data_IF_669919224781
#
_entry.id   IF_669919224781
#
_cell.length_a   1.000
_cell.length_b   1.000
_cell.length_c   1.000
_cell.angle_alpha   90.00
_cell.angle_beta   90.00
_cell.angle_gamma   90.00
#
_symmetry.space_group_name_H-M   'P 1'
#
loop_
_entity.id
_entity.type
_entity.pdbx_description
1 polymer ?
#
# COMPACT_ATOMS: atom_id res chain seq x y z
N UNK A 1 2.20 9.24 26.99
CA UNK A 1 2.52 9.95 25.71
C UNK A 1 2.20 9.93 24.92
N UNK A 2 2.43 10.84 23.99
CA UNK A 2 2.72 10.05 22.66
C UNK A 2 4.42 11.17 21.98
N UNK A 3 4.96 10.80 21.41
CA UNK A 3 6.65 11.52 20.94
C UNK A 3 6.81 11.45 19.29
N UNK A 4 6.10 12.47 18.95
CA UNK A 4 6.75 13.23 17.19
C UNK A 4 8.29 13.40 16.92
N UNK A 5 8.78 12.80 15.77
CA UNK A 5 9.72 13.45 15.76
C UNK A 5 9.76 13.64 13.97
N UNK A 6 10.21 15.22 13.83
CA UNK A 6 9.93 15.50 12.64
C UNK A 6 11.63 15.20 11.58
N UNK A 7 11.77 14.12 11.08
CA UNK A 7 12.51 13.76 10.21
C UNK A 7 12.48 12.25 9.77
N UNK A 8 13.06 12.16 8.05
CA UNK A 8 13.05 10.94 7.88
C UNK A 8 13.99 10.13 7.36
N UNK A 9 15.16 10.11 8.65
CA UNK A 9 16.19 9.58 8.59
C UNK A 9 16.31 8.44 9.40
N UNK A 10 17.00 7.51 9.46
CA UNK A 10 16.90 6.17 10.06
C UNK A 10 17.10 6.52 11.74
N UNK A 11 16.06 5.89 12.37
CA UNK A 11 15.56 5.79 13.78
C UNK A 11 15.41 4.85 14.22
N UNK A 12 16.20 4.67 15.61
CA UNK A 12 16.02 3.39 16.45
C UNK A 12 15.37 3.92 17.26
N UNK A 13 14.37 2.77 18.28
CA UNK A 13 13.70 2.93 19.35
C UNK A 13 13.40 2.08 20.43
N UNK A 14 14.04 1.89 21.50
CA UNK A 14 14.54 1.39 22.28
C UNK A 14 13.48 1.65 23.65
N UNK A 15 12.42 1.06 24.10
CA UNK A 15 10.93 0.81 24.88
C UNK A 15 11.53 -0.22 26.04
N UNK A 16 12.88 -1.34 25.49
CA UNK A 16 12.72 -2.33 26.64
C UNK A 16 13.21 -1.89 28.16
N UNK A 17 13.40 -1.07 28.63
CA UNK A 17 13.69 -0.41 29.55
C UNK A 17 12.56 -0.05 30.38
N UNK A 18 12.79 -0.38 31.74
CA UNK A 18 11.20 0.35 32.74
C UNK A 18 11.69 1.67 33.02
N UNK A 19 12.88 2.33 33.39
CA UNK A 19 13.08 3.71 33.69
C UNK A 19 13.58 4.65 32.65
N UNK A 20 13.70 4.18 31.21
CA UNK A 20 14.38 5.12 30.67
C UNK A 20 13.78 4.66 28.87
N UNK A 21 13.63 5.72 27.71
CA UNK A 21 13.11 4.71 26.68
C UNK A 21 14.45 5.71 25.78
N UNK A 22 14.87 5.01 24.85
CA UNK A 22 16.44 5.32 23.90
C UNK A 22 15.73 5.54 22.68
N UNK A 23 15.93 6.71 21.85
CA UNK A 23 15.93 6.86 21.13
C UNK A 23 17.19 7.73 19.90
N UNK A 24 17.27 6.98 19.01
CA UNK A 24 18.69 7.13 17.82
C UNK A 24 17.57 7.45 17.00
N UNK A 25 18.62 8.79 16.34
CA UNK A 25 17.95 9.21 15.08
C UNK A 25 19.79 9.70 14.33
N UNK A 26 19.26 9.64 13.39
CA UNK A 26 20.81 9.74 12.39
C UNK A 26 21.01 10.78 11.48
N UNK A 27 19.50 12.21 12.02
CA UNK A 27 19.73 13.37 11.80
C UNK A 27 19.52 14.10 13.40
N UNK A 28 19.42 15.62 13.43
CA UNK A 28 19.20 16.23 14.03
C UNK A 28 17.36 16.47 13.25
N UNK A 29 16.59 16.02 14.21
CA UNK A 29 14.90 16.55 13.81
C UNK A 29 15.10 17.84 13.78
N UNK A 30 14.41 18.25 13.02
CA UNK A 30 13.47 19.71 12.96
C UNK A 30 12.43 20.01 14.18
N UNK A 31 12.22 19.20 14.53
CA UNK A 31 11.59 19.24 15.97
C UNK A 31 11.06 18.24 16.78
N UNK A 32 10.87 18.02 17.92
CA UNK A 32 10.33 16.67 18.63
C UNK A 32 9.38 17.40 19.96
N UNK A 33 7.90 16.87 19.16
CA UNK A 33 7.14 16.70 20.18
C UNK A 33 6.76 16.16 20.87
N UNK A 34 6.63 15.99 22.36
CA UNK A 34 6.03 15.20 23.27
C UNK A 34 5.18 15.73 24.08
N UNK A 35 3.79 14.65 24.03
CA UNK A 35 2.76 15.04 25.23
C UNK A 35 2.28 14.09 25.76
N UNK A 36 1.38 14.43 26.83
CA UNK A 36 1.17 13.61 27.82
C UNK A 36 -0.74 14.06 28.02
N UNK A 37 -1.27 12.55 28.47
CA UNK A 37 -2.76 13.10 28.57
C UNK A 37 -2.94 12.43 29.84
N UNK A 38 -3.64 12.24 30.58
CA UNK A 38 -4.35 11.22 31.81
C UNK A 38 -5.06 10.13 31.36
N UNK A 39 -5.81 9.98 29.93
CA UNK A 39 -6.39 8.97 29.23
C UNK A 39 -5.60 8.97 27.60
N UNK A 40 -6.16 7.70 27.71
CA UNK A 40 -5.81 7.49 26.45
C UNK A 40 -6.30 8.09 24.92
N UNK A 41 -7.58 8.60 25.39
CA UNK A 41 -8.52 9.29 24.85
C UNK A 41 -8.09 10.42 24.60
N UNK A 42 -7.83 11.58 25.48
CA UNK A 42 -6.58 12.88 25.50
C UNK A 42 -5.86 12.95 25.03
N UNK A 43 -5.51 11.86 25.02
CA UNK A 43 -3.46 11.90 24.37
C UNK A 43 -4.11 11.34 22.92
N UNK A 44 -4.81 11.01 22.39
CA UNK A 44 -5.26 10.65 20.79
C UNK A 44 -6.27 11.92 20.47
N UNK A 45 -6.63 12.74 20.79
CA UNK A 45 -6.90 13.80 21.03
C UNK A 45 -5.99 15.10 20.54
N UNK A 46 -5.10 15.11 21.42
CA UNK A 46 -4.25 16.07 21.14
C UNK A 46 -3.07 15.42 19.74
N UNK A 47 -2.94 14.51 20.14
CA UNK A 47 -2.10 13.89 18.68
C UNK A 47 -3.00 13.86 17.05
N UNK A 48 -4.09 13.82 17.04
CA UNK A 48 -5.04 14.32 15.60
C UNK A 48 -5.19 15.82 16.05
N UNK A 49 -5.15 16.32 17.02
CA UNK A 49 -5.32 17.91 16.50
C UNK A 49 -4.16 18.35 15.99
N UNK A 50 -3.12 17.59 16.11
CA UNK A 50 -1.35 17.95 15.50
C UNK A 50 -1.57 17.52 14.13
N UNK A 51 -2.07 16.45 14.15
CA UNK A 51 -1.72 15.12 12.87
C UNK A 51 -3.12 15.58 12.14
N UNK A 52 -4.02 16.70 12.26
CA UNK A 52 -5.19 16.17 11.90
C UNK A 52 -5.83 14.84 12.06
N UNK A 53 -7.30 14.71 11.70
CA UNK A 53 -8.17 13.60 11.54
C UNK A 53 -8.34 13.20 10.52
N UNK A 54 -8.75 12.13 10.25
CA UNK A 54 -9.22 11.07 9.27
C UNK A 54 -10.30 11.83 8.84
N UNK A 55 -10.22 11.83 7.53
CA UNK A 55 -12.11 12.21 7.34
C UNK A 55 -12.66 10.63 7.06
N UNK A 56 -13.94 11.34 7.41
CA UNK A 56 -14.79 9.97 7.40
C UNK A 56 -15.06 9.41 6.14
N UNK A 57 -14.88 7.94 6.46
CA UNK A 57 -14.83 7.34 5.36
C UNK A 57 -16.58 7.29 4.83
N UNK A 58 -16.08 6.51 3.09
CA UNK A 58 -17.56 6.84 2.26
C UNK A 58 -18.63 5.47 2.98
N UNK A 59 -19.86 6.24 2.81
CA UNK A 59 -20.71 4.89 3.56
C UNK A 59 -20.69 3.55 3.23
N UNK A 60 -20.31 3.26 1.95
CA UNK A 60 -20.14 1.99 1.28
C UNK A 60 -19.88 0.58 2.59
N UNK A 61 -18.88 1.42 2.80
CA UNK A 61 -17.44 0.63 3.72
C UNK A 61 -18.17 -0.10 4.91
N UNK A 62 -19.15 0.92 5.70
CA UNK A 62 -20.49 0.30 6.44
C UNK A 62 -21.26 -0.49 6.03
N UNK A 63 -21.43 -0.74 4.72
CA UNK A 63 -22.90 -1.78 4.56
C UNK A 63 -22.64 -2.90 4.28
N UNK A 64 -21.38 -3.37 4.59
CA UNK A 64 -20.88 -4.95 4.06
C UNK A 64 -19.56 -5.28 5.32
N UNK A 65 -19.22 -6.46 4.64
CA UNK A 65 -17.23 -6.71 4.98
C UNK A 65 -16.88 -6.21 3.57
N UNK A 66 -15.41 -6.12 3.88
CA UNK A 66 -14.58 -6.23 3.04
C UNK A 66 -13.86 -7.58 2.85
N UNK A 67 -14.14 -8.48 1.43
CA UNK A 67 -13.38 -9.81 2.12
C UNK A 67 -12.13 -9.23 1.16
N UNK A 68 -11.24 -9.89 1.82
CA UNK A 68 -9.41 -9.95 1.19
C UNK A 68 -9.26 -11.29 0.73
N UNK A 69 -9.32 -11.20 -0.72
CA UNK A 69 -9.01 -12.83 -1.26
C UNK A 69 -8.08 -12.49 -2.32
N UNK A 70 -7.34 -14.07 -2.67
CA UNK A 70 -6.26 -13.64 -3.67
C UNK A 70 -6.29 -15.69 -4.05
N UNK A 71 -5.91 -15.53 -5.51
CA UNK A 71 -5.59 -16.69 -6.17
C UNK A 71 -6.42 -17.21 -7.34
N UNK A 72 -6.69 -15.83 -7.95
CA UNK A 72 -7.71 -15.80 -9.28
C UNK A 72 -8.68 -15.86 -9.38
N UNK A 73 -9.48 -15.42 -9.88
CA UNK A 73 -11.23 -15.22 -10.60
C UNK A 73 -12.28 -16.18 -9.85
N UNK A 74 -11.83 -17.43 -9.49
CA UNK A 74 -12.51 -18.53 -9.46
C UNK A 74 -12.73 -18.64 -7.56
N UNK A 75 -11.71 -18.25 -7.53
CA UNK A 75 -11.10 -18.33 -5.28
C UNK A 75 -11.90 -16.78 -5.22
N UNK A 76 -11.57 -16.06 -5.89
CA UNK A 76 -11.24 -14.74 -5.16
C UNK A 76 -13.06 -13.90 -5.29
N UNK A 77 -13.55 -14.19 -6.86
CA UNK A 77 -14.61 -14.13 -7.05
C UNK A 77 -16.22 -15.04 -6.16
N UNK A 78 -15.00 -16.48 -6.39
CA UNK A 78 -16.24 -17.43 -5.71
C UNK A 78 -16.61 -17.14 -4.20
N UNK A 79 -15.42 -16.53 -3.60
CA UNK A 79 -15.61 -16.15 -1.93
C UNK A 79 -16.83 -15.51 -1.57
N UNK A 80 -16.56 -13.95 -2.42
CA UNK A 80 -18.00 -13.14 -2.59
C UNK A 80 -19.30 -13.65 -2.75
N UNK A 81 -19.48 -14.36 -3.88
CA UNK A 81 -20.81 -15.25 -3.77
C UNK A 81 -20.96 -16.03 -2.98
N UNK A 82 -20.41 -17.09 -2.52
CA UNK A 82 -20.60 -17.68 -1.08
C UNK A 82 -21.26 -17.15 -0.32
N UNK A 83 -20.30 -16.03 0.36
CA UNK A 83 -20.44 -15.27 1.26
C UNK A 83 -22.16 -14.17 1.06
N UNK A 84 -22.48 -14.39 -0.20
CA UNK A 84 -23.70 -13.52 -0.24
C UNK A 84 -24.86 -14.98 -0.07
N UNK A 85 -24.42 -15.78 -0.78
CA UNK A 85 -25.40 -17.02 -0.42
C UNK A 85 -25.84 -16.84 0.72
N UNK A 86 -24.60 -16.73 1.82
CA UNK A 86 -25.00 -17.45 3.36
C UNK A 86 -25.56 -15.92 4.33
N UNK A 87 -26.18 -15.18 2.68
CA UNK A 87 -27.28 -13.67 3.36
C UNK A 87 -25.82 -13.14 3.93
N UNK A 88 -24.58 -13.33 3.91
CA UNK A 88 -23.51 -12.16 4.76
C UNK A 88 -23.61 -10.67 4.02
N UNK A 89 -23.88 -9.75 3.80
CA UNK A 89 -23.52 -8.20 3.31
C UNK A 89 -21.83 -8.48 2.84
N UNK A 90 -21.63 -7.90 1.59
CA UNK A 90 -20.61 -7.42 1.31
C UNK A 90 -20.33 -6.28 0.54
N UNK A 91 -19.41 -5.19 0.92
CA UNK A 91 -19.20 -4.30 0.70
C UNK A 91 -18.19 -4.03 -0.20
N UNK A 92 -17.14 -5.13 -0.10
CA UNK A 92 -15.76 -4.77 -1.12
C UNK A 92 -15.10 -6.23 -1.57
N UNK A 93 -14.56 -6.19 -2.07
CA UNK A 93 -13.77 -7.09 -2.56
C UNK A 93 -12.29 -6.38 -2.60
N UNK A 94 -11.21 -6.87 -2.18
CA UNK A 94 -9.53 -6.45 -1.96
C UNK A 94 -9.41 -7.46 -2.47
N UNK A 95 -8.40 -7.53 -3.49
CA UNK A 95 -7.84 -8.34 -4.36
C UNK A 95 -6.29 -7.63 -4.16
N UNK A 96 -5.50 -8.05 -3.45
CA UNK A 96 -3.80 -7.82 -3.92
C UNK A 96 -2.98 -8.71 -4.82
N UNK A 97 -3.69 -9.61 -5.13
CA UNK A 97 -2.69 -10.58 -6.48
C UNK A 97 -3.43 -10.21 -7.94
N UNK A 98 -4.14 -9.47 -8.33
CA UNK A 98 -4.98 -8.87 -9.16
C UNK A 98 -3.46 -8.62 -10.52
N UNK A 99 -2.42 -8.48 -10.24
CA UNK A 99 -1.18 -8.21 -11.10
C UNK A 99 -0.56 -9.17 -11.32
N UNK A 100 -0.70 -10.65 -10.61
CA UNK A 100 0.12 -11.72 -10.90
C UNK A 100 0.80 -12.27 -9.42
N UNK A 101 1.23 -13.35 -9.86
CA UNK A 101 2.81 -13.83 -8.90
C UNK A 101 3.67 -14.07 -9.65
N UNK A 102 4.78 -14.29 -9.06
CA UNK A 102 6.10 -14.86 -9.42
C UNK A 102 6.51 -16.07 -8.66
N UNK A 103 6.97 -16.40 -8.85
CA UNK A 103 7.46 -18.25 -7.82
C UNK A 103 9.27 -17.80 -7.56
N UNK A 104 9.58 -17.52 -6.54
CA UNK A 104 11.43 -17.94 -6.06
C UNK A 104 11.29 -18.84 -5.07
N UNK A 105 12.40 -18.78 -4.86
CA UNK A 105 13.13 -20.19 -3.97
C UNK A 105 12.58 -19.37 -2.35
N UNK A 106 12.06 -18.59 -2.08
CA UNK A 106 11.62 -18.23 -0.49
C UNK A 106 9.54 -18.34 -0.61
N UNK A 107 9.49 -18.61 -2.08
CA UNK A 107 7.78 -18.84 -2.61
C UNK A 107 6.86 -17.67 -3.24
N UNK A 108 6.04 -17.90 -2.69
CA UNK A 108 5.17 -17.01 -4.09
C UNK A 108 5.02 -15.59 -3.93
N UNK A 109 5.39 -14.60 -4.92
CA UNK A 109 5.79 -13.59 -4.25
C UNK A 109 4.82 -12.25 -5.47
N UNK A 110 3.91 -11.27 -5.05
CA UNK A 110 3.75 -10.45 -5.80
C UNK A 110 4.18 -9.74 -7.07
N UNK A 111 3.61 -9.95 -8.43
CA UNK A 111 4.47 -9.40 -9.74
C UNK A 111 4.18 -8.15 -9.68
N UNK A 112 5.03 -7.20 -9.26
CA UNK A 112 4.53 -5.36 -9.30
C UNK A 112 4.83 -4.62 -10.59
N UNK A 113 4.26 -5.39 -11.88
CA UNK A 113 3.84 -5.07 -12.73
C UNK A 113 2.84 -3.98 -13.43
N UNK A 114 2.19 -4.03 -12.32
CA UNK A 114 0.02 -3.18 -12.22
C UNK A 114 -0.41 -3.47 -13.85
N UNK A 115 0.05 -4.41 -14.69
CA UNK A 115 -1.18 -5.07 -15.43
C UNK A 115 -1.82 -6.23 -14.64
N UNK A 116 -3.01 -5.86 -14.77
CA UNK A 116 -3.92 -7.22 -14.54
C UNK A 116 -3.26 -8.69 -15.16
N UNK A 117 -3.19 -9.69 -14.13
CA UNK A 117 -2.73 -10.86 -14.89
C UNK A 117 -3.61 -11.98 -15.75
N UNK A 118 -3.75 -11.90 -17.08
CA UNK A 118 -5.04 -12.37 -17.78
C UNK A 118 -5.06 -13.89 -17.57
N UNK A 119 -4.00 -14.94 -17.24
CA UNK A 119 -4.26 -16.12 -16.80
C UNK A 119 -5.23 -16.23 -15.34
N UNK A 120 -4.53 -15.39 -14.46
CA UNK A 120 -5.19 -15.86 -13.32
C UNK A 120 -6.34 -15.58 -12.95
N UNK A 121 -6.68 -13.73 -13.92
CA UNK A 121 -7.93 -12.80 -13.78
C UNK A 121 -8.27 -12.85 -15.04
N UNK A 122 -9.01 -13.84 -16.00
CA UNK A 122 -9.05 -13.74 -17.25
C UNK A 122 -10.45 -12.54 -16.98
N UNK A 123 -10.38 -11.72 -17.98
CA UNK A 123 -11.70 -11.05 -18.04
C UNK A 123 -12.40 -10.32 -16.62
N UNK A 124 -10.68 -9.94 -16.48
CA UNK A 124 -11.26 -9.15 -15.02
C UNK A 124 -12.00 -7.72 -14.65
N UNK A 125 -11.80 -6.60 -16.19
CA UNK A 125 -12.28 -5.43 -16.34
C UNK A 125 -14.00 -5.70 -15.79
N UNK A 126 -14.56 -7.15 -16.60
CA UNK A 126 -15.80 -7.44 -16.58
C UNK A 126 -16.31 -7.81 -15.34
N UNK A 127 -15.61 -8.71 -15.02
CA UNK A 127 -15.84 -8.87 -12.97
C UNK A 127 -15.87 -8.39 -11.98
N UNK A 128 -15.32 -6.84 -12.38
CA UNK A 128 -15.04 -5.32 -11.80
C UNK A 128 -16.51 -4.52 -12.21
N UNK A 129 -16.90 -4.56 -13.36
CA UNK A 129 -18.34 -4.46 -13.57
C UNK A 129 -19.45 -5.23 -13.12
N UNK A 130 -19.62 -6.35 -13.18
CA UNK A 130 -20.04 -7.02 -12.12
C UNK A 130 -20.59 -7.24 -10.97
N UNK A 131 -19.34 -7.07 -10.63
CA UNK A 131 -18.97 -6.87 -8.98
C UNK A 131 -20.17 -5.28 -8.56
N UNK A 132 -19.88 -4.30 -9.23
CA UNK A 132 -20.14 -2.94 -9.32
C UNK A 132 -21.58 -2.51 -9.49
N UNK A 133 -22.26 -3.48 -10.53
CA UNK A 133 -23.67 -3.83 -10.77
C UNK A 133 -24.30 -4.21 -9.52
N UNK A 134 -23.71 -4.92 -8.23
CA UNK A 134 -23.99 -5.51 -7.50
C UNK A 134 -23.91 -4.36 -6.01
N UNK A 135 -23.33 -3.16 -6.42
CA UNK A 135 -22.71 -2.48 -5.30
C UNK A 135 -21.84 -2.96 -4.73
N UNK A 136 -20.74 -3.55 -5.12
CA UNK A 136 -19.99 -4.04 -4.37
C UNK A 136 -18.58 -3.52 -5.00
N UNK A 137 -17.67 -2.59 -3.94
CA UNK A 137 -16.26 -2.26 -4.84
C UNK A 137 -15.24 -3.20 -4.86
N UNK A 138 -14.49 -2.87 -6.13
CA UNK A 138 -13.50 -3.83 -6.15
C UNK A 138 -12.16 -2.67 -5.66
N UNK A 139 -11.19 -3.88 -4.14
CA UNK A 139 -10.03 -2.58 -4.51
C UNK A 139 -8.62 -3.51 -4.62
N UNK A 140 -7.90 -3.03 -6.04
CA UNK A 140 -6.90 -3.53 -6.17
C UNK A 140 -5.93 -2.94 -5.41
N UNK A 141 -4.80 -4.03 -4.72
CA UNK A 141 -3.33 -3.67 -4.13
C UNK A 141 -2.52 -2.68 -5.04
N UNK A 142 -2.04 -1.95 -4.79
CA UNK A 142 -0.94 -1.01 -5.24
C UNK A 142 0.33 -0.76 -4.12
N UNK A 143 1.14 -0.20 -4.89
CA UNK A 143 2.03 0.30 -3.94
C UNK A 143 3.51 0.83 -4.90
N UNK A 144 4.18 1.77 -4.36
CA UNK A 144 5.41 2.84 -5.22
C UNK A 144 6.11 1.86 -6.05
N UNK A 145 6.19 0.17 -5.55
CA UNK A 145 7.43 -0.34 -6.39
C UNK A 145 7.46 -1.10 -7.68
N UNK A 146 8.34 -1.43 -8.91
CA UNK A 146 8.09 -1.47 -10.01
C UNK A 146 9.12 -2.61 -10.23
N UNK A 147 8.42 -3.80 -10.80
CA UNK A 147 9.81 -4.60 -10.70
C UNK A 147 10.22 -4.33 -12.34
N UNK A 148 11.79 -4.45 -11.71
CA UNK A 148 12.60 -3.93 -12.97
C UNK A 148 12.78 -4.66 -14.29
N UNK A 149 12.28 -5.99 -14.33
CA UNK A 149 11.95 -6.67 -15.76
C UNK A 149 10.14 -5.99 -16.32
N UNK A 150 10.04 -5.19 -16.21
CA UNK A 150 8.33 -4.79 -16.13
C UNK A 150 8.29 -3.37 -17.49
N UNK A 151 6.96 -3.46 -18.01
CA UNK A 151 7.00 -2.77 -18.72
C UNK A 151 6.82 -1.73 -18.28
N UNK A 152 6.14 -1.08 -17.17
CA UNK A 152 6.39 0.26 -16.76
C UNK A 152 7.05 0.46 -16.17
N UNK A 153 8.50 -0.27 -15.74
CA UNK A 153 9.60 0.14 -15.65
C UNK A 153 10.45 0.73 -16.37
N UNK A 154 10.27 0.01 -17.79
CA UNK A 154 10.91 0.46 -18.77
C UNK A 154 10.83 1.99 -19.28
N UNK A 155 9.47 2.04 -19.39
CA UNK A 155 8.81 2.93 -19.25
C UNK A 155 9.31 4.59 -18.41
N UNK A 156 9.11 4.12 -16.75
CA UNK A 156 9.44 5.06 -15.96
C UNK A 156 10.94 5.30 -16.06
N UNK A 157 11.55 4.46 -15.87
CA UNK A 157 12.83 4.46 -16.71
C UNK A 157 13.19 5.32 -17.46
N UNK A 158 12.71 5.60 -18.86
CA UNK A 158 12.90 6.71 -19.41
C UNK A 158 12.21 8.14 -19.03
N UNK A 159 11.44 7.99 -18.59
CA UNK A 159 10.90 9.25 -18.13
C UNK A 159 11.69 9.55 -16.23
N UNK A 160 12.75 8.97 -15.98
CA UNK A 160 12.96 9.55 -15.02
C UNK A 160 12.61 9.43 -13.25
N UNK A 161 11.48 8.43 -13.40
CA UNK A 161 10.44 9.14 -12.48
C UNK A 161 10.78 8.06 -11.15
N UNK A 162 11.88 7.52 -11.12
CA UNK A 162 12.47 6.26 -9.99
C UNK A 162 13.27 7.32 -9.45
N UNK A 163 13.77 6.97 -7.83
CA UNK A 163 14.42 7.57 -6.94
C UNK A 163 15.77 6.49 -7.33
N UNK A 164 16.96 7.27 -7.30
CA UNK A 164 18.12 7.44 -7.13
C UNK A 164 19.20 7.34 -6.06
N UNK A 165 20.46 6.63 -6.47
CA UNK A 165 21.35 6.43 -5.66
C UNK A 165 22.22 8.21 -5.87
N UNK A 166 22.87 8.44 -4.79
CA UNK A 166 23.88 9.27 -5.05
C UNK A 166 24.75 9.35 -6.52
N UNK A 167 25.10 8.27 -7.01
CA UNK A 167 25.78 7.96 -8.33
C UNK A 167 25.32 8.17 -9.59
N UNK A 168 23.72 8.33 -9.05
CA UNK A 168 22.99 8.86 -10.31
C UNK A 168 21.68 7.38 -10.97
N UNK A 169 22.60 6.33 -10.70
CA UNK A 169 21.53 5.11 -10.96
C UNK A 169 20.36 4.94 -10.31
N UNK A 170 19.55 4.24 -10.85
CA UNK A 170 18.15 3.79 -10.24
C UNK A 170 18.59 3.31 -8.99
N UNK A 171 17.90 3.58 -7.46
CA UNK A 171 17.43 2.84 -6.54
C UNK A 171 16.85 1.71 -6.95
N UNK A 172 17.45 0.08 -6.24
CA UNK A 172 16.60 -1.26 -6.80
C UNK A 172 16.84 -1.38 -5.19
N UNK A 173 15.32 -1.96 -5.11
CA UNK A 173 15.06 -2.98 -3.61
C UNK A 173 15.27 -4.30 -4.00
N UNK A 174 15.73 -5.01 -3.38
CA UNK A 174 16.05 -6.67 -3.32
C UNK A 174 15.07 -7.12 -2.61
N UNK A 175 13.99 -7.83 -3.39
CA UNK A 175 13.08 -8.77 -2.75
C UNK A 175 13.30 -10.03 -2.49
N UNK A 176 14.88 -10.38 -3.20
CA UNK A 176 14.95 -11.90 -3.04
C UNK A 176 14.34 -12.49 -4.43
N UNK A 177 15.44 -12.55 -5.37
CA UNK A 177 15.60 -12.72 -6.72
C UNK A 177 14.98 -12.11 -7.60
N UNK A 178 14.58 -11.02 -7.10
CA UNK A 178 13.88 -9.77 -8.40
C UNK A 178 14.10 -8.50 -7.06
N UNK A 179 14.37 -7.31 -8.23
CA UNK A 179 14.20 -6.24 -8.19
C UNK A 179 13.43 -5.12 -8.49
N UNK A 180 13.10 -4.16 -7.78
CA UNK A 180 12.00 -3.33 -8.04
C UNK A 180 12.69 -1.65 -8.15
N UNK A 181 12.51 -1.04 -9.23
CA UNK A 181 12.21 0.20 -8.84
C UNK A 181 11.78 1.06 -7.55
N UNK A 182 11.95 2.59 -7.23
CA UNK A 182 11.02 2.87 -6.45
C UNK A 182 10.66 4.39 -7.23
N UNK A 183 9.14 4.37 -7.25
CA UNK A 183 8.78 5.45 -7.50
C UNK A 183 8.82 6.78 -6.89
N UNK A 184 9.69 7.66 -7.16
CA UNK A 184 9.88 9.12 -6.37
C UNK A 184 8.88 9.83 -6.16
N UNK A 185 7.83 9.71 -5.31
CA UNK A 185 6.85 10.81 -5.12
C UNK A 185 7.25 12.05 -4.72
N UNK A 186 8.50 12.51 -4.30
CA UNK A 186 8.85 14.28 -3.97
C UNK A 186 8.96 14.45 -5.61
N UNK A 187 8.88 14.03 -6.79
CA UNK A 187 9.06 14.38 -7.88
C UNK A 187 7.61 14.57 -8.44
N UNK A 188 7.46 15.89 -8.68
CA UNK A 188 5.40 15.75 -8.95
C UNK A 188 5.75 15.15 -10.46
N UNK A 189 6.57 14.77 -11.55
CA UNK A 189 6.01 14.04 -12.69
C UNK A 189 5.83 12.89 -12.34
N UNK A 190 7.07 12.03 -11.43
CA UNK A 190 6.56 10.57 -11.27
C UNK A 190 5.40 10.65 -10.20
N UNK A 191 4.57 11.49 -9.59
CA UNK A 191 3.58 11.48 -8.88
C UNK A 191 2.61 11.37 -10.25
N UNK A 192 2.73 12.51 -10.73
CA UNK A 192 1.62 12.37 -12.22
C UNK A 192 1.16 10.87 -13.31
N UNK A 193 2.73 11.07 -13.27
CA UNK A 193 2.76 9.55 -14.27
C UNK A 193 2.25 8.35 -13.43
N UNK A 194 2.38 8.16 -12.48
CA UNK A 194 2.06 6.57 -11.14
C UNK A 194 0.57 7.07 -11.07
N UNK A 195 0.01 7.77 -11.12
CA UNK A 195 -0.92 8.21 -10.51
C UNK A 195 -1.98 8.20 -12.48
N UNK A 196 -1.69 8.70 -13.02
CA UNK A 196 -2.32 8.18 -14.66
C UNK A 196 -1.64 7.13 -15.25
N UNK A 197 -1.00 6.52 -14.80
CA UNK A 197 -0.55 4.94 -15.83
C UNK A 197 -0.76 3.72 -14.84
N UNK A 198 -0.72 4.35 -13.65
CA UNK A 198 -0.64 2.89 -12.49
C UNK A 198 -1.65 2.82 -11.77
N UNK A 199 -2.51 3.71 -11.29
CA UNK A 199 -3.72 4.18 -10.40
C UNK A 199 -4.99 3.92 -11.15
N UNK A 200 -5.03 3.95 -13.14
CA UNK A 200 -6.30 4.44 -13.48
C UNK A 200 -7.64 3.89 -13.24
#
# INVERSE_FOLDING_TARGET
>A
YYLHMDTTAYGDFDFRNPHYHELQCWNVPGFIRIEAAPTFVELLEKLTAFLGRQPELPDWVYNGLIIGAQGGNERSFGIVDKSLEQGIKVSGLWCQDWCGKRVTSFGKRLQWDWHYHKEMYPDLPKHIEELHARGIKFLGYVNPYLVNDGELYAEGKKLGVFAKKADGSDYLVDFGEFYCGVVDFTNPEAFRWFKDEVIK
#
